data_IF_009889386844
#
_entry.id   IF_009889386844
#
_cell.length_a   1.000
_cell.length_b   1.000
_cell.length_c   1.000
_cell.angle_alpha   90.00
_cell.angle_beta   90.00
_cell.angle_gamma   90.00
#
_symmetry.space_group_name_H-M   'P 1'
#
loop_
_entity.id
_entity.type
_entity.pdbx_description
1 polymer ?
#
# COMPACT_ATOMS: atom_id res chain seq x y z
N UNK A 1 -7.03 -9.12 5.30
CA UNK A 1 -8.12 -9.40 4.14
C UNK A 1 -9.61 -8.53 4.59
N UNK A 2 -10.81 -8.56 5.04
CA UNK A 2 -11.99 -8.09 5.29
C UNK A 2 -11.64 -6.48 4.70
N UNK A 3 -10.71 -5.53 5.30
CA UNK A 3 -10.44 -4.30 5.24
C UNK A 3 -10.09 -4.03 3.23
N UNK A 4 -9.17 -5.30 2.53
CA UNK A 4 -8.86 -4.83 1.61
C UNK A 4 -10.04 -5.69 0.45
N UNK A 5 -10.78 -6.18 0.92
CA UNK A 5 -12.54 -6.98 0.17
C UNK A 5 -12.93 -5.44 0.90
N UNK A 6 -13.26 -4.61 1.63
CA UNK A 6 -13.84 -3.47 1.62
C UNK A 6 -13.98 -2.00 0.06
N UNK A 7 -12.65 -1.92 0.47
CA UNK A 7 -11.51 -1.16 -0.63
C UNK A 7 -11.43 -1.62 -1.99
N UNK A 8 -11.56 -3.21 -2.53
CA UNK A 8 -12.44 -4.14 -3.59
C UNK A 8 -13.89 -3.49 -4.02
N UNK A 9 -14.44 -4.23 -3.15
CA UNK A 9 -16.04 -3.79 -3.16
C UNK A 9 -16.60 -2.83 -3.10
N UNK A 10 -15.94 -1.48 -2.56
CA UNK A 10 -17.34 -0.47 -2.47
C UNK A 10 -16.09 0.85 -2.22
N UNK A 11 -14.58 0.90 -2.39
CA UNK A 11 -14.29 2.08 -2.64
C UNK A 11 -13.51 2.59 -0.71
N UNK A 12 -14.00 1.39 -0.59
CA UNK A 12 -13.28 1.75 1.33
C UNK A 12 -11.80 1.97 1.65
N UNK A 13 -11.70 3.32 1.90
CA UNK A 13 -10.24 4.45 1.53
C UNK A 13 -9.90 4.92 0.45
N UNK A 14 -10.57 4.32 -0.51
CA UNK A 14 -10.22 5.03 -2.30
C UNK A 14 -10.20 6.25 -2.04
N UNK A 15 -9.12 7.20 -2.61
CA UNK A 15 -8.84 8.61 -2.84
C UNK A 15 -10.55 9.11 -3.89
N UNK A 16 -10.97 8.33 -4.69
CA UNK A 16 -11.75 8.74 -5.64
C UNK A 16 -13.58 7.96 -5.22
N UNK A 17 -13.68 7.72 -4.28
CA UNK A 17 -15.00 6.87 -3.47
C UNK A 17 -14.89 5.34 -4.47
N UNK A 18 -14.18 4.94 -5.14
CA UNK A 18 -14.80 3.27 -5.98
C UNK A 18 -12.94 3.03 -5.98
N UNK A 19 -12.67 1.39 -5.99
CA UNK A 19 -11.60 0.59 -6.40
C UNK A 19 -11.26 1.13 -7.64
N UNK A 20 -10.06 2.11 -7.73
CA UNK A 20 -9.54 1.41 -9.01
C UNK A 20 -8.05 1.20 -8.56
N UNK A 21 -7.46 0.74 -10.04
CA UNK A 21 -5.79 0.48 -10.10
C UNK A 21 -5.76 -0.71 -9.42
N UNK A 22 -6.44 -1.82 -8.84
CA UNK A 22 -6.34 -2.69 -8.21
C UNK A 22 -5.37 -3.75 -9.26
N UNK A 23 -4.39 -4.43 -8.90
CA UNK A 23 -3.26 -4.99 -9.60
C UNK A 23 -4.54 -6.55 -9.52
N UNK A 24 -3.70 -7.57 -10.32
CA UNK A 24 -4.60 -9.17 -10.52
C UNK A 24 -4.32 -9.96 -9.84
N UNK A 25 -3.16 -9.92 -8.54
CA UNK A 25 -2.49 -10.63 -7.97
C UNK A 25 -3.50 -10.49 -6.80
N UNK A 26 -3.14 -9.15 -6.54
CA UNK A 26 -4.46 -8.62 -5.14
C UNK A 26 -5.85 -9.33 -5.09
N UNK A 27 -6.81 -9.25 -6.47
CA UNK A 27 -7.92 -8.96 -7.17
C UNK A 27 -8.07 -10.77 -6.94
N UNK A 28 -7.34 -11.60 -7.47
CA UNK A 28 -7.42 -12.75 -7.20
C UNK A 28 -7.18 -13.09 -5.75
N UNK A 29 -6.73 -12.43 -5.05
CA UNK A 29 -6.53 -13.61 -3.43
C UNK A 29 -7.54 -12.93 -3.08
N UNK A 30 -8.68 -11.67 -2.75
CA UNK A 30 -9.43 -11.04 -2.58
C UNK A 30 -10.80 -12.07 -2.87
N UNK A 31 -10.35 -12.06 -4.21
CA UNK A 31 -12.02 -13.29 -4.93
C UNK A 31 -11.49 -14.86 -3.69
N UNK A 32 -10.47 -15.01 -3.67
CA UNK A 32 -10.28 -16.26 -3.32
C UNK A 32 -10.63 -16.09 -1.64
N UNK A 33 -10.69 -15.61 -0.96
CA UNK A 33 -10.90 -15.22 0.44
C UNK A 33 -12.22 -14.91 0.32
N UNK A 34 -13.39 -14.03 -0.59
CA UNK A 34 -14.24 -14.30 -0.56
C UNK A 34 -15.08 -15.33 -0.58
N UNK A 35 -14.14 -16.27 -1.57
CA UNK A 35 -15.22 -17.51 -1.60
C UNK A 35 -14.61 -18.57 -0.28
N UNK A 36 -13.65 -18.65 0.49
CA UNK A 36 -13.19 -19.45 1.58
C UNK A 36 -14.06 -18.51 2.64
N UNK A 37 -14.41 -17.24 2.92
CA UNK A 37 -15.67 -16.94 4.02
C UNK A 37 -16.85 -17.27 3.57
N UNK A 38 -17.35 -18.21 2.44
CA UNK A 38 -18.52 -19.04 2.79
C UNK A 38 -18.47 -20.01 3.32
N UNK A 39 -17.59 -20.78 4.46
CA UNK A 39 -17.21 -21.55 4.80
C UNK A 39 -17.44 -21.02 6.49
N UNK A 40 -17.16 -20.44 6.79
CA UNK A 40 -17.27 -19.26 7.62
C UNK A 40 -19.08 -18.91 7.82
N UNK A 41 -19.68 -18.52 6.66
CA UNK A 41 -20.81 -18.35 6.85
C UNK A 41 -21.72 -19.24 7.23
N UNK A 42 -21.22 -20.90 6.40
CA UNK A 42 -22.45 -21.98 6.61
C UNK A 42 -22.09 -22.40 8.02
N UNK A 43 -20.84 -22.33 8.80
CA UNK A 43 -20.07 -23.02 10.26
C UNK A 43 -20.72 -21.96 11.37
N UNK A 44 -21.47 -20.78 10.71
CA UNK A 44 -21.87 -19.49 11.76
C UNK A 44 -23.13 -19.51 11.84
N UNK A 45 -23.98 -19.99 10.51
CA UNK A 45 -25.19 -19.86 10.18
C UNK A 45 -25.86 -18.16 9.84
N UNK A 46 -24.63 -17.83 9.22
CA UNK A 46 -25.10 -16.31 9.29
C UNK A 46 -25.76 -16.03 7.70
N UNK A 47 -25.99 -14.56 7.94
CA UNK A 47 -27.35 -14.86 6.82
C UNK A 47 -26.74 -13.31 5.68
N UNK A 48 -25.75 -12.84 5.98
CA UNK A 48 -24.96 -11.44 5.12
C UNK A 48 -23.64 -11.86 5.56
N UNK A 49 -22.72 -10.77 3.92
CA UNK A 49 -21.44 -10.88 4.33
C UNK A 49 -21.08 -9.89 5.32
N UNK A 50 -21.73 -9.32 5.77
CA UNK A 50 -21.09 -7.70 6.65
C UNK A 50 -21.36 -8.78 8.00
N UNK A 51 -22.11 -9.50 8.81
CA UNK A 51 -21.57 -10.63 9.71
C UNK A 51 -21.14 -11.35 10.13
N UNK A 52 -20.51 -12.17 8.19
CA UNK A 52 -19.27 -12.54 8.11
C UNK A 52 -18.11 -11.78 8.37
N UNK A 53 -18.32 -10.76 8.13
CA UNK A 53 -17.14 -9.72 7.95
C UNK A 53 -16.60 -9.42 9.34
N UNK A 54 -17.79 -9.59 10.71
CA UNK A 54 -17.49 -8.77 11.95
C UNK A 54 -17.36 -10.27 12.61
N UNK A 55 -16.66 -11.12 12.58
CA UNK A 55 -16.56 -12.47 13.26
C UNK A 55 -14.54 -11.80 13.06
N UNK A 56 -14.90 -11.86 14.06
CA UNK A 56 -13.13 -11.85 15.30
C UNK A 56 -12.24 -13.06 15.00
N UNK A 57 -11.17 -12.38 14.61
CA UNK A 57 -9.87 -13.46 14.83
C UNK A 57 -9.96 -15.07 15.80
N UNK A 58 -10.61 -14.81 16.67
CA UNK A 58 -10.47 -15.81 17.75
C UNK A 58 -11.77 -16.58 17.57
N UNK A 59 -12.86 -16.28 16.72
CA UNK A 59 -13.74 -17.25 16.56
C UNK A 59 -13.46 -18.14 15.51
N UNK A 60 -13.03 -17.75 14.31
CA UNK A 60 -12.04 -18.39 13.26
C UNK A 60 -11.19 -18.89 13.00
N UNK A 61 -10.42 -18.62 13.87
CA UNK A 61 -8.94 -19.40 13.76
C UNK A 61 -8.53 -20.61 14.02
N UNK A 62 -9.86 -21.67 14.43
CA UNK A 62 -10.00 -22.77 14.38
C UNK A 62 -10.04 -23.80 14.12
N UNK A 63 -11.49 -22.59 13.15
CA UNK A 63 -12.07 -23.11 11.78
C UNK A 63 -11.54 -24.14 10.78
N UNK A 64 -11.49 -25.05 10.24
CA UNK A 64 -10.30 -26.29 9.06
C UNK A 64 -10.93 -25.47 8.32
N UNK A 65 -9.74 -25.68 7.80
CA UNK A 65 -9.26 -25.12 5.85
C UNK A 65 -9.91 -23.76 6.32
N UNK A 66 -10.21 -23.10 6.83
CA UNK A 66 -10.18 -21.48 6.34
C UNK A 66 -8.79 -21.06 6.61
N UNK A 67 -8.48 -20.23 6.06
CA UNK A 67 -6.77 -19.65 6.01
C UNK A 67 -7.42 -18.61 4.91
N UNK A 68 -6.43 -17.34 5.92
CA UNK A 68 -6.56 -15.94 4.87
C UNK A 68 -5.53 -16.03 4.01
N UNK A 69 -4.32 -16.44 4.12
CA UNK A 69 -3.27 -16.54 2.94
C UNK A 69 -4.04 -17.48 1.88
N UNK A 70 -4.50 -15.97 0.75
CA UNK A 70 -5.10 -16.33 -0.22
C UNK A 70 -3.88 -16.53 -1.74
N UNK A 71 -2.71 -16.27 -1.20
CA UNK A 71 -1.99 -16.10 -2.60
C UNK A 71 -1.31 -17.51 -2.55
N UNK A 72 -1.33 -17.48 -4.16
CA UNK A 72 -0.69 -18.95 -5.00
C UNK A 72 1.18 -18.59 -4.47
N UNK A 73 1.77 -19.74 -4.22
CA UNK A 73 3.12 -19.18 -3.89
C UNK A 73 4.35 -19.06 -4.93
N UNK A 74 3.82 -18.68 -6.17
CA UNK A 74 4.84 -18.29 -7.08
C UNK A 74 4.23 -16.35 -7.55
N UNK A 75 3.38 -16.51 -6.88
CA UNK A 75 2.92 -14.43 -7.03
C UNK A 75 4.46 -13.59 -6.52
N UNK A 76 4.71 -13.30 -7.13
CA UNK A 76 6.27 -12.38 -6.79
C UNK A 76 6.12 -10.70 -7.27
N UNK A 77 4.85 -10.24 -7.17
CA UNK A 77 4.44 -9.01 -7.27
C UNK A 77 4.65 -7.80 -6.57
N UNK A 78 4.96 -6.59 -6.80
CA UNK A 78 5.50 -5.36 -5.77
C UNK A 78 4.10 -4.77 -5.36
N UNK A 79 3.16 -5.60 -5.02
CA UNK A 79 1.28 -4.83 -4.44
C UNK A 79 1.75 -5.00 -2.90
N UNK A 80 2.82 -6.36 -2.67
CA UNK A 80 2.67 -5.80 -1.10
C UNK A 80 3.35 -5.38 -0.22
N UNK A 81 4.91 -4.76 -1.01
CA UNK A 81 6.07 -4.00 -0.34
C UNK A 81 5.19 -2.35 -0.82
N UNK A 82 4.27 -2.19 -1.68
CA UNK A 82 4.00 -0.42 -1.94
C UNK A 82 3.03 -0.15 -0.71
N UNK A 83 2.78 -0.86 0.10
CA UNK A 83 2.09 -0.95 1.63
C UNK A 83 1.96 -1.32 3.11
N UNK A 84 3.43 -1.44 2.57
CA UNK A 84 4.71 -2.34 4.13
C UNK A 84 4.53 -1.26 5.14
N UNK A 85 4.53 -0.08 5.11
CA UNK A 85 4.98 0.89 6.33
C UNK A 85 4.06 0.84 7.46
N UNK A 86 3.19 0.51 7.52
CA UNK A 86 2.19 0.78 8.66
C UNK A 86 2.62 -0.58 9.64
N UNK A 87 3.27 -1.90 9.62
CA UNK A 87 4.03 -3.24 9.91
C UNK A 87 4.96 -2.69 10.68
N UNK A 88 6.02 -2.23 10.08
CA UNK A 88 7.18 -1.72 10.54
C UNK A 88 7.26 -0.59 11.48
N UNK A 89 6.45 0.27 11.60
CA UNK A 89 5.59 1.61 12.09
C UNK A 89 5.09 1.27 13.34
N UNK A 90 4.65 0.57 13.37
CA UNK A 90 3.99 -0.54 14.50
C UNK A 90 4.79 -0.85 15.70
N UNK A 91 5.26 -1.94 14.88
CA UNK A 91 6.37 -2.73 15.78
C UNK A 91 7.76 -2.68 15.86
N UNK A 92 8.38 -0.95 15.61
CA UNK A 92 9.39 -1.22 15.88
C UNK A 92 10.35 -0.99 16.46
N UNK A 93 9.77 -0.97 17.72
CA UNK A 93 10.31 -1.67 19.26
C UNK A 93 10.94 -2.72 19.52
N UNK A 94 10.40 -3.85 18.56
CA UNK A 94 10.69 -5.38 18.61
C UNK A 94 11.23 -5.70 17.29
N UNK A 95 12.28 -5.49 16.23
CA UNK A 95 12.82 -5.36 15.23
C UNK A 95 12.34 -6.62 14.41
N UNK A 96 12.80 -8.23 15.47
CA UNK A 96 12.25 -9.31 15.00
C UNK A 96 10.99 -9.43 14.34
N UNK A 97 10.29 -8.93 15.32
CA UNK A 97 8.64 -9.30 15.35
C UNK A 97 7.95 -8.27 13.98
N UNK A 98 8.81 -7.28 14.11
CA UNK A 98 8.50 -6.03 12.67
C UNK A 98 8.59 -6.85 11.76
N UNK A 99 10.29 -7.19 11.50
CA UNK A 99 11.18 -8.11 10.54
C UNK A 99 9.67 -9.61 9.98
N UNK A 100 9.46 -9.76 10.94
CA UNK A 100 8.59 -11.33 10.37
C UNK A 100 7.03 -10.84 10.11
N UNK A 101 6.41 -10.28 11.05
CA UNK A 101 5.29 -9.07 10.69
C UNK A 101 5.13 -8.51 9.26
N UNK A 102 6.08 -8.14 9.03
CA UNK A 102 6.41 -7.53 7.66
C UNK A 102 6.46 -8.63 6.06
N UNK A 103 6.85 -9.95 6.74
CA UNK A 103 7.14 -10.63 5.89
C UNK A 103 5.45 -11.47 5.39
N UNK A 104 4.58 -11.99 6.94
CA UNK A 104 3.58 -11.75 7.19
C UNK A 104 2.26 -11.65 6.37
N UNK A 105 2.89 -10.19 6.30
CA UNK A 105 1.52 -9.38 5.92
C UNK A 105 1.59 -9.41 3.98
N UNK A 106 2.55 -10.00 3.61
CA UNK A 106 3.18 -10.35 1.82
C UNK A 106 1.97 -11.50 1.62
N UNK A 107 2.15 -12.48 2.44
CA UNK A 107 1.36 -13.82 2.52
C UNK A 107 -0.28 -13.62 2.05
N UNK A 108 -0.36 -13.02 2.56
CA UNK A 108 -1.62 -12.23 2.00
C UNK A 108 -2.17 -12.53 0.83
N UNK A 109 -1.37 -11.86 -0.01
CA UNK A 109 -1.96 -11.35 -1.32
C UNK A 109 -0.42 -11.73 -2.30
N UNK A 110 0.39 -11.73 -2.02
CA UNK A 110 1.89 -12.35 -2.42
C UNK A 110 2.27 -12.90 -1.46
N UNK A 111 2.57 -14.89 -2.10
CA UNK A 111 2.88 -15.98 -1.59
C UNK A 111 4.48 -16.53 -1.97
N UNK A 112 5.09 -15.89 -3.06
CA UNK A 112 6.07 -15.60 -3.17
C UNK A 112 7.18 -15.76 -1.64
N UNK A 113 8.30 -16.62 -1.65
CA UNK A 113 9.30 -16.68 -0.83
C UNK A 113 10.07 -14.67 -1.47
N UNK A 114 10.04 -14.43 -2.33
CA UNK A 114 10.38 -13.30 -2.82
C UNK A 114 10.08 -12.12 -2.16
N UNK A 115 8.50 -11.80 -2.36
CA UNK A 115 7.95 -10.71 -2.00
C UNK A 115 7.54 -11.03 -0.77
N UNK A 116 7.56 -12.06 0.39
CA UNK A 116 7.62 -12.39 1.70
C UNK A 116 9.12 -11.63 2.24
N UNK A 117 10.00 -12.33 1.48
CA UNK A 117 11.59 -11.61 2.21
C UNK A 117 12.03 -10.51 1.55
N UNK A 118 11.33 -9.73 0.64
CA UNK A 118 11.37 -8.24 0.06
C UNK A 118 10.80 -7.29 1.05
N UNK A 119 9.85 -7.74 1.69
CA UNK A 119 9.06 -6.49 2.72
C UNK A 119 9.90 -7.18 3.94
N UNK A 120 10.54 -8.20 4.36
CA UNK A 120 10.89 -8.52 5.32
C UNK A 120 12.22 -7.63 5.65
N UNK A 121 13.26 -7.41 4.48
CA UNK A 121 14.33 -6.64 3.98
C UNK A 121 13.90 -5.47 4.06
N UNK A 122 12.75 -5.18 3.45
CA UNK A 122 12.80 -3.46 3.79
C UNK A 122 12.00 -2.69 5.20
N UNK A 123 10.99 -3.44 5.24
CA UNK A 123 10.69 -3.44 6.97
C UNK A 123 11.89 -3.18 8.31
N UNK A 124 12.64 -4.22 7.43
CA UNK A 124 14.00 -4.47 8.53
C UNK A 124 14.71 -3.05 8.71
N UNK A 125 14.68 -2.25 6.87
CA UNK A 125 15.52 -0.52 6.56
C UNK A 125 14.77 -0.14 7.04
N UNK A 126 12.98 -0.12 7.77
CA UNK A 126 12.65 0.85 8.44
C UNK A 126 12.78 1.13 9.38
N UNK A 127 12.53 0.18 10.14
CA UNK A 127 12.78 -0.22 12.00
C UNK A 127 14.13 0.27 11.96
N UNK A 128 15.39 -0.23 11.30
CA UNK A 128 16.89 0.70 11.53
C UNK A 128 16.57 2.12 11.33
N UNK A 129 15.77 2.62 10.51
CA UNK A 129 15.96 4.42 9.95
C UNK A 129 14.88 4.79 11.48
N UNK A 130 14.03 4.34 11.82
CA UNK A 130 12.96 4.99 13.16
C UNK A 130 13.70 4.79 14.23
N UNK A 131 14.86 3.46 13.80
CA UNK A 131 15.78 3.71 15.05
C UNK A 131 17.04 4.22 15.25
N UNK A 132 17.51 5.29 14.27
CA UNK A 132 18.56 6.81 13.91
C UNK A 132 19.29 6.01 13.32
N UNK A 133 19.31 4.89 12.69
CA UNK A 133 20.41 4.52 12.54
C UNK A 133 20.76 5.54 10.96
N UNK A 134 22.23 5.83 10.56
CA UNK A 134 22.35 6.45 9.63
C UNK A 134 22.46 6.05 7.91
N UNK A 135 22.01 6.81 6.71
CA UNK A 135 22.08 6.14 5.68
C UNK A 135 22.61 5.41 5.05
N UNK A 136 24.08 5.68 5.50
CA UNK A 136 25.10 4.71 5.25
C UNK A 136 25.12 3.28 5.70
N UNK A 137 24.84 3.42 7.07
CA UNK A 137 24.44 1.80 7.94
C UNK A 137 23.22 1.17 7.10
N UNK A 138 22.21 2.14 6.37
CA UNK A 138 21.02 1.08 6.07
C UNK A 138 21.65 0.82 4.63
N UNK A 139 22.32 1.84 4.00
CA UNK A 139 22.80 0.95 2.78
C UNK A 139 24.13 0.73 2.76
N UNK A 140 24.49 0.00 3.80
CA UNK A 140 26.02 -1.40 4.05
C UNK A 140 25.59 -2.27 3.51
N UNK A 141 26.43 -3.24 2.67
CA UNK A 141 26.37 -4.67 2.32
C UNK A 141 26.45 -5.32 3.17
N UNK A 142 26.95 -5.02 4.46
CA UNK A 142 27.13 -6.11 5.28
C UNK A 142 25.38 -5.71 6.63
N UNK A 143 24.69 -4.77 5.84
CA UNK A 143 23.11 -4.32 7.05
C UNK A 143 22.56 -5.72 7.51
N UNK A 144 22.59 -6.58 6.06
CA UNK A 144 21.68 -7.56 6.75
C UNK A 144 22.20 -8.92 7.58
N UNK A 145 23.82 -8.55 7.23
CA UNK A 145 24.64 -9.56 8.41
C UNK A 145 24.66 -8.87 9.85
N UNK A 146 25.10 -7.54 9.32
CA UNK A 146 24.22 -6.81 10.99
C UNK A 146 23.34 -6.89 11.95
N UNK A 147 21.97 -7.10 10.81
CA UNK A 147 20.75 -7.25 11.89
C UNK A 147 20.26 -8.88 11.91
N UNK A 148 21.47 -10.09 11.28
CA UNK A 148 20.79 -10.74 10.92
C UNK A 148 19.99 -11.68 12.27
N UNK A 149 19.69 -11.34 13.45
CA UNK A 149 19.30 -11.63 14.77
C UNK A 149 17.84 -11.72 14.18
N UNK A 150 17.34 -9.97 13.57
CA UNK A 150 15.89 -9.55 13.18
C UNK A 150 15.02 -10.53 12.47
N UNK A 151 16.03 -11.76 11.57
CA UNK A 151 15.57 -12.38 10.78
C UNK A 151 15.24 -13.68 10.90
N UNK A 152 15.44 -14.27 11.95
CA UNK A 152 15.48 -15.58 12.70
C UNK A 152 16.22 -16.97 11.71
N UNK A 153 16.36 -17.82 11.85
CA UNK A 153 16.60 -18.78 10.84
C UNK A 153 16.14 -19.41 9.60
N UNK A 154 15.75 -18.49 8.82
CA UNK A 154 14.92 -18.87 8.17
C UNK A 154 16.08 -17.82 6.98
N UNK A 155 16.31 -16.89 7.49
CA UNK A 155 17.11 -15.93 6.52
C UNK A 155 16.34 -15.79 5.68
N UNK A 156 16.90 -14.51 4.19
CA UNK A 156 16.58 -14.17 2.99
C UNK A 156 16.82 -14.74 1.97
N UNK A 157 16.13 -15.17 1.22
CA UNK A 157 16.36 -16.01 -0.87
C UNK A 157 17.13 -14.88 -1.44
N UNK A 158 18.05 -15.76 -2.21
CA UNK A 158 19.15 -15.31 -3.26
C UNK A 158 18.99 -14.07 -3.83
N UNK A 159 17.81 -13.62 -4.34
CA UNK A 159 17.39 -12.31 -5.11
C UNK A 159 17.43 -11.43 -3.97
N UNK A 160 16.61 -11.91 -3.10
CA UNK A 160 16.69 -10.43 -2.39
C UNK A 160 18.03 -10.52 -1.16
N UNK A 161 19.04 -11.40 -1.47
CA UNK A 161 20.25 -11.14 -0.34
C UNK A 161 21.06 -10.29 -1.44
N UNK A 162 20.80 -10.76 -3.04
CA UNK A 162 22.02 -9.53 -3.80
C UNK A 162 21.44 -8.17 -3.80
N UNK A 163 20.09 -7.63 -3.81
CA UNK A 163 19.79 -6.66 -3.54
C UNK A 163 20.38 -6.27 -2.26
N UNK A 164 20.41 -6.82 -1.18
CA UNK A 164 20.98 -6.03 0.29
C UNK A 164 22.31 -6.08 -0.14
N UNK A 165 23.29 -7.19 -0.74
CA UNK A 165 24.23 -6.59 -1.11
C UNK A 165 25.03 -5.39 -2.22
N UNK A 166 23.88 -4.76 -2.65
CA UNK A 166 23.84 -3.23 -3.30
C UNK A 166 23.96 -3.26 -4.56
N UNK A 167 23.23 -3.88 -4.99
CA UNK A 167 23.28 -4.14 -6.64
C UNK A 167 22.57 -3.68 -6.96
N UNK A 168 21.47 -2.21 -6.40
CA UNK A 168 20.94 -1.28 -6.76
C UNK A 168 21.68 0.22 -6.87
N UNK A 169 23.43 -0.25 -6.07
CA UNK A 169 24.16 0.93 -6.27
C UNK A 169 24.72 1.36 -7.59
N UNK A 170 23.94 1.85 -8.54
CA UNK A 170 24.17 1.93 -10.14
C UNK A 170 23.86 2.98 -10.33
N UNK A 171 25.42 3.90 -11.00
CA UNK A 171 25.46 5.75 -10.66
C UNK A 171 24.04 5.95 -12.00
N UNK A 172 24.28 5.11 -13.16
CA UNK A 172 23.42 5.51 -14.29
C UNK A 172 22.18 4.97 -14.15
N UNK A 173 21.90 4.62 -12.97
CA UNK A 173 20.29 4.38 -13.05
C UNK A 173 19.72 3.34 -13.75
N UNK A 174 18.47 4.06 -15.01
CA UNK A 174 18.14 3.47 -15.92
C UNK A 174 18.99 2.78 -16.97
N UNK A 175 19.95 3.35 -17.53
CA UNK A 175 20.90 2.73 -18.37
C UNK A 175 21.66 1.62 -18.19
N UNK A 176 22.14 1.70 -16.18
CA UNK A 176 22.75 0.62 -15.92
C UNK A 176 21.77 -0.64 -15.44
N UNK A 177 20.63 -0.20 -16.06
CA UNK A 177 19.77 -1.66 -15.69
C UNK A 177 18.94 -1.55 -14.29
N UNK A 178 18.73 -0.73 -13.70
CA UNK A 178 17.72 -0.39 -12.78
C UNK A 178 16.23 -0.23 -13.83
N UNK A 179 15.56 -1.10 -13.27
CA UNK A 179 14.29 -1.31 -14.29
C UNK A 179 12.91 -1.23 -12.61
N UNK A 180 11.77 -0.56 -13.02
CA UNK A 180 11.16 0.24 -11.38
C UNK A 180 9.52 -1.19 -12.41
N UNK A 181 9.62 -2.35 -12.22
CA UNK A 181 8.71 -3.11 -13.24
C UNK A 181 7.44 -3.69 -11.68
N UNK A 182 6.55 -4.37 -12.31
CA UNK A 182 6.00 -4.81 -11.35
C UNK A 182 6.19 -6.32 -10.73
N UNK A 183 7.36 -6.42 -10.82
CA UNK A 183 8.34 -7.75 -10.08
C UNK A 183 8.59 -6.93 -9.18
N UNK A 184 8.61 -7.91 -7.99
CA UNK A 184 9.10 -7.44 -6.52
C UNK A 184 10.46 -7.04 -6.54
N UNK A 185 11.23 -7.69 -7.23
CA UNK A 185 13.15 -7.86 -6.55
C UNK A 185 13.57 -6.09 -7.49
N UNK A 186 12.79 -5.81 -9.10
CA UNK A 186 13.02 -4.94 -9.74
C UNK A 186 12.15 -3.53 -8.72
N UNK A 187 10.81 -3.62 -8.24
CA UNK A 187 10.49 -2.57 -7.23
C UNK A 187 11.50 -2.17 -6.19
N UNK A 188 12.01 -3.40 -5.56
CA UNK A 188 12.82 -3.31 -4.40
C UNK A 188 14.10 -2.80 -4.93
N UNK A 189 14.80 -3.29 -5.84
CA UNK A 189 16.05 -2.73 -6.25
C UNK A 189 15.95 -0.63 -6.63
N UNK A 190 15.08 -0.85 -7.49
CA UNK A 190 14.66 0.24 -7.87
C UNK A 190 14.45 1.52 -6.74
N UNK A 191 13.48 0.82 -5.45
CA UNK A 191 12.93 2.02 -4.59
C UNK A 191 14.43 2.12 -3.28
N UNK A 192 15.68 1.02 -3.31
CA UNK A 192 16.87 1.22 -2.66
C UNK A 192 18.11 2.16 -3.92
N UNK A 193 17.60 2.02 -5.18
CA UNK A 193 18.29 2.90 -6.51
C UNK A 193 18.15 4.07 -6.20
N UNK A 194 17.00 4.93 -5.90
CA UNK A 194 16.17 6.05 -5.67
C UNK A 194 16.90 6.65 -4.77
N UNK A 195 16.77 5.96 -3.33
CA UNK A 195 17.34 5.49 -1.91
C UNK A 195 18.40 6.52 -1.53
N UNK A 196 18.99 5.52 -2.51
CA UNK A 196 21.19 5.84 -2.81
C UNK A 196 21.51 7.11 -3.80
N UNK A 197 20.52 7.33 -4.69
CA UNK A 197 21.00 8.90 -5.74
C UNK A 197 20.30 9.67 -5.27
N UNK A 198 19.31 9.87 -4.43
CA UNK A 198 18.54 11.63 -3.75
C UNK A 198 19.39 11.82 -3.30
N UNK A 199 20.80 12.39 -2.98
CA UNK A 199 21.76 13.52 -2.86
C UNK A 199 21.15 14.02 -1.22
N UNK A 200 20.84 13.22 -0.10
CA UNK A 200 20.20 13.87 0.86
C UNK A 200 18.64 14.02 1.19
N UNK A 201 17.96 14.44 -0.08
CA UNK A 201 16.84 14.68 0.08
C UNK A 201 15.38 13.80 -0.35
N UNK A 202 14.16 14.00 0.51
CA UNK A 202 13.36 13.32 0.19
C UNK A 202 12.95 13.81 -1.23
N UNK A 203 12.92 15.02 -2.02
CA UNK A 203 12.39 15.31 -3.03
C UNK A 203 13.35 15.00 -4.00
N UNK A 204 14.89 14.85 -3.99
CA UNK A 204 15.33 14.25 -5.29
C UNK A 204 15.29 13.04 -5.34
N UNK A 205 14.84 11.78 -4.22
CA UNK A 205 14.34 10.68 -4.28
C UNK A 205 13.53 10.26 -5.16
N UNK A 206 12.22 10.59 -4.73
CA UNK A 206 10.74 10.86 -5.08
C UNK A 206 10.80 11.04 -6.50
N UNK A 207 11.67 12.26 -6.60
CA UNK A 207 11.63 12.51 -8.72
C UNK A 207 12.53 11.67 -8.88
N UNK A 208 13.63 10.91 -8.44
CA UNK A 208 14.26 9.77 -9.40
C UNK A 208 13.62 9.01 -9.37
N UNK A 209 12.59 7.98 -8.06
CA UNK A 209 11.86 7.18 -8.43
C UNK A 209 10.72 7.41 -9.88
N UNK A 210 10.23 8.50 -9.74
CA UNK A 210 9.22 9.32 -10.71
C UNK A 210 9.84 9.04 -12.10
N UNK A 211 10.91 9.66 -12.20
CA UNK A 211 11.55 9.65 -13.32
C UNK A 211 12.36 8.29 -14.17
N UNK A 212 12.27 7.38 -13.24
CA UNK A 212 12.88 6.08 -13.65
C UNK A 212 11.88 5.57 -14.67
N UNK A 213 10.57 6.12 -14.86
CA UNK A 213 9.84 5.12 -15.68
C UNK A 213 9.16 3.66 -15.17
N UNK A 214 8.61 3.35 -16.12
CA UNK A 214 7.69 1.90 -16.13
C UNK A 214 6.49 2.06 -14.66
N UNK A 215 6.63 1.26 -13.97
CA UNK A 215 6.11 1.18 -12.62
C UNK A 215 5.87 2.09 -11.49
N UNK A 216 6.08 3.56 -12.15
CA UNK A 216 6.46 4.67 -11.40
C UNK A 216 5.39 5.05 -10.24
N UNK A 217 4.28 5.07 -9.92
CA UNK A 217 3.47 5.14 -8.75
C UNK A 217 4.12 4.10 -7.55
N UNK A 218 3.83 3.12 -7.53
CA UNK A 218 4.58 1.84 -6.97
C UNK A 218 5.92 2.06 -6.39
N UNK A 219 7.04 2.34 -7.53
CA UNK A 219 8.17 2.89 -7.01
C UNK A 219 8.77 3.87 -6.59
N UNK A 220 7.58 4.74 -6.38
CA UNK A 220 7.89 6.49 -5.26
C UNK A 220 7.25 5.79 -4.39
N UNK A 221 5.83 5.00 -3.97
CA UNK A 221 5.43 4.66 -3.11
C UNK A 221 6.26 3.90 -2.16
N UNK A 222 6.76 2.56 -3.09
CA UNK A 222 8.00 2.21 -1.63
C UNK A 222 9.00 3.17 -1.39
N UNK A 223 9.79 3.73 -1.99
CA UNK A 223 10.93 4.90 -2.01
C UNK A 223 10.16 5.64 -0.34
N UNK A 224 9.44 5.99 -1.03
CA UNK A 224 8.42 7.44 0.04
C UNK A 224 8.48 6.64 1.75
N UNK A 225 7.95 5.14 1.78
CA UNK A 225 8.29 4.88 3.07
C UNK A 225 9.53 4.67 3.78
N UNK A 226 10.64 4.52 2.90
CA UNK A 226 11.74 4.47 3.77
C UNK A 226 12.33 5.73 3.74
N UNK A 227 12.47 6.30 3.10
CA UNK A 227 12.61 8.14 2.96
C UNK A 227 11.87 9.08 4.18
N UNK A 228 10.78 8.57 3.96
CA UNK A 228 10.13 9.54 5.24
C UNK A 228 10.26 9.02 6.37
N UNK A 229 10.40 7.51 6.81
CA UNK A 229 11.23 6.97 7.80
C UNK A 229 12.75 7.56 8.31
N UNK A 230 13.17 7.68 7.36
CA UNK A 230 14.08 8.39 7.49
C UNK A 230 14.60 10.09 7.43
N UNK A 231 13.64 10.74 6.72
CA UNK A 231 14.02 12.19 6.85
C UNK A 231 13.11 12.64 7.72
N UNK A 232 11.85 11.91 7.97
CA UNK A 232 11.15 12.38 8.61
C UNK A 232 9.94 13.80 7.99
N UNK A 233 8.56 13.72 8.30
CA UNK A 233 7.52 14.18 7.73
C UNK A 233 8.18 15.88 7.12
N UNK A 234 8.81 16.41 8.51
CA UNK A 234 9.24 17.72 8.75
C UNK A 234 10.21 17.90 7.38
N UNK A 235 10.80 17.29 6.89
CA UNK A 235 11.62 17.31 5.67
C UNK A 235 10.70 17.22 4.12
N UNK A 236 9.45 16.97 4.27
CA UNK A 236 8.86 17.34 3.20
C UNK A 236 8.29 18.48 2.10
N UNK A 237 8.58 18.84 0.73
CA UNK A 237 7.87 20.23 0.58
C UNK A 237 6.74 20.39 1.47
N UNK A 238 5.94 21.50 1.77
CA UNK A 238 4.77 22.06 2.18
C UNK A 238 3.84 21.93 1.02
N UNK A 239 3.89 22.36 -0.14
CA UNK A 239 3.21 22.18 -0.99
C UNK A 239 2.68 20.75 -1.46
N UNK A 240 3.83 19.85 -1.36
CA UNK A 240 3.25 18.34 -1.27
C UNK A 240 2.45 17.30 -0.32
N UNK A 241 2.55 18.04 1.04
CA UNK A 241 1.27 17.69 1.74
C UNK A 241 -0.11 18.52 1.32
N UNK A 242 0.09 19.76 1.28
CA UNK A 242 -1.42 20.30 1.46
C UNK A 242 -2.03 19.56 -0.04
N UNK A 243 -1.22 19.32 -1.27
CA UNK A 243 -2.04 18.44 -2.31
C UNK A 243 -2.43 17.35 -2.03
N UNK A 244 -2.04 16.68 -0.92
CA UNK A 244 -2.31 14.94 -0.47
C UNK A 244 -3.41 14.71 0.22
N UNK A 245 -4.23 14.14 -0.96
CA UNK A 245 -5.69 13.54 -0.53
C UNK A 245 -5.13 12.98 0.77
N UNK A 246 -6.02 13.12 1.35
CA UNK A 246 -6.37 12.94 2.99
C UNK A 246 -5.26 12.97 3.60
N UNK A 247 -4.34 14.04 3.99
CA UNK A 247 -3.56 14.50 4.58
C UNK A 247 -3.47 13.98 5.97
N UNK A 248 -4.69 14.77 6.74
CA UNK A 248 -4.98 15.03 8.09
C UNK A 248 -5.19 13.48 8.48
N UNK A 249 -5.91 12.85 7.53
CA UNK A 249 -6.19 10.98 8.03
C UNK A 249 -4.68 10.30 8.35
N UNK A 250 -4.48 10.31 7.33
CA UNK A 250 -3.01 9.59 7.00
C UNK A 250 -2.06 10.32 8.30
N UNK A 251 -1.93 11.05 8.06
CA UNK A 251 -1.25 12.10 9.74
C UNK A 251 -1.45 11.70 11.30
N UNK A 252 -3.04 11.70 11.02
CA UNK A 252 -3.89 10.94 12.66
C UNK A 252 -3.66 9.64 12.51
N UNK A 253 -3.46 8.91 11.55
CA UNK A 253 -3.36 7.56 11.56
C UNK A 253 -1.68 6.64 11.84
N UNK A 254 -0.86 7.78 11.50
CA UNK A 254 0.64 7.66 11.43
C UNK A 254 0.77 8.11 12.75
N UNK A 255 0.11 8.82 13.76
CA UNK A 255 0.51 9.30 15.28
C UNK A 255 -0.29 8.16 15.77
N UNK A 256 -1.53 7.81 15.70
CA UNK A 256 -1.72 6.58 16.67
C UNK A 256 -1.08 5.13 16.06
N UNK A 257 -0.60 4.95 15.27
CA UNK A 257 0.56 3.99 14.74
C UNK A 257 2.12 3.60 15.56
N UNK A 258 2.43 5.42 15.76
CA UNK A 258 2.97 5.62 16.65
C UNK A 258 3.07 5.20 18.21
N UNK A 259 2.00 6.08 18.45
CA UNK A 259 1.78 5.99 19.97
C UNK A 259 1.69 4.52 20.43
N UNK A 260 1.05 3.76 19.17
CA UNK A 260 0.63 2.73 20.00
C UNK A 260 2.17 1.47 20.11
N UNK A 261 2.50 1.67 19.28
CA UNK A 261 3.81 1.03 18.58
C UNK A 261 5.14 1.60 20.02
N UNK A 262 5.16 2.99 20.68
CA UNK A 262 5.60 3.34 21.73
C UNK A 262 5.55 2.31 22.89
N UNK A 263 4.23 1.79 23.34
CA UNK A 263 3.43 1.25 24.11
C UNK A 263 3.95 -0.48 24.36
N UNK A 264 4.00 -0.83 22.76
CA UNK A 264 4.36 -2.16 22.62
C UNK A 264 5.72 -2.74 23.15
N UNK A 265 6.19 -1.91 23.97
CA UNK A 265 7.27 -2.38 24.83
C UNK A 265 6.98 -2.74 25.96
N UNK A 266 6.08 -3.18 26.60
CA UNK A 266 5.48 -3.37 27.68
C UNK A 266 5.11 -4.63 28.04
N UNK A 267 4.22 -5.34 26.65
CA UNK A 267 3.18 -6.58 26.58
C UNK A 267 3.27 -7.18 25.29
N UNK A 268 4.29 -7.93 25.09
CA UNK A 268 4.80 -9.26 24.87
C UNK A 268 4.21 -10.31 25.53
N UNK A 269 3.20 -10.43 26.26
CA UNK A 269 2.74 -11.08 27.24
C UNK A 269 1.51 -10.74 27.42
N UNK A 270 0.30 -11.24 26.44
CA UNK A 270 -1.49 -11.27 26.63
C UNK A 270 -2.12 -10.16 26.00
N UNK A 271 -2.84 -10.30 25.58
CA UNK A 271 -4.26 -10.21 24.65
C UNK A 271 -4.43 -8.76 23.85
N UNK A 272 -5.04 -9.32 22.33
CA UNK A 272 -5.37 -8.83 21.49
C UNK A 272 -6.59 -8.32 21.41
N UNK A 273 -7.48 -7.82 22.63
CA UNK A 273 -8.33 -7.55 22.76
C UNK A 273 -9.09 -6.03 22.97
N UNK A 274 -7.74 -5.04 23.01
CA UNK A 274 -7.41 -3.86 22.88
C UNK A 274 -7.88 -3.14 21.98
N UNK A 275 -7.36 -3.59 20.83
CA UNK A 275 -7.52 -2.62 19.58
C UNK A 275 -8.95 -3.05 18.27
N UNK A 276 -9.55 -4.11 18.88
CA UNK A 276 -10.73 -3.98 18.44
C UNK A 276 -11.80 -3.05 18.99
N UNK A 277 -11.49 -2.63 20.37
CA UNK A 277 -12.36 -1.29 21.08
C UNK A 277 -12.13 -0.17 20.24
N UNK A 278 -10.45 0.30 20.23
CA UNK A 278 -10.85 1.61 19.56
C UNK A 278 -10.71 1.83 18.22
N UNK A 279 -10.13 0.61 17.45
CA UNK A 279 -10.73 0.89 16.20
C UNK A 279 -12.24 1.23 15.98
N UNK A 280 -13.32 0.39 17.01
CA UNK A 280 -14.60 0.87 17.03
C UNK A 280 -15.12 1.94 16.84
N UNK A 281 -14.64 2.80 17.57
CA UNK A 281 -14.63 3.82 17.93
C UNK A 281 -14.49 5.30 16.47
N UNK A 282 -13.78 4.96 16.28
CA UNK A 282 -12.92 5.76 14.88
C UNK A 282 -13.53 4.98 13.66
N UNK A 283 -13.96 4.02 13.45
CA UNK A 283 -14.99 3.31 12.39
C UNK A 283 -16.25 3.97 12.53
N UNK A 284 -16.80 3.89 13.51
CA UNK A 284 -18.14 4.45 14.01
C UNK A 284 -18.45 5.95 13.30
N UNK A 285 -17.53 7.30 13.19
CA UNK A 285 -17.11 8.29 13.12
C UNK A 285 -16.86 8.38 11.85
N UNK A 286 -16.47 7.37 11.09
CA UNK A 286 -16.39 7.78 9.61
C UNK A 286 -17.61 7.24 8.92
N UNK A 287 -17.75 5.84 9.67
CA UNK A 287 -18.98 5.27 8.52
C UNK A 287 -20.16 5.78 8.86
N UNK A 288 -20.72 6.78 9.71
CA UNK A 288 -21.70 7.07 10.07
C UNK A 288 -21.59 8.90 9.16
N UNK A 289 -20.78 8.87 8.74
CA UNK A 289 -20.12 10.15 7.68
C UNK A 289 -21.09 9.37 6.24
N UNK A 290 -20.54 8.10 6.09
CA UNK A 290 -20.74 7.28 4.72
C UNK A 290 -22.11 7.11 4.53
N UNK A 291 -23.10 6.31 6.06
CA UNK A 291 -24.34 6.17 6.01
C UNK A 291 -24.91 7.48 5.73
N UNK A 292 -24.75 8.66 6.11
CA UNK A 292 -25.69 9.42 5.79
C UNK A 292 -25.92 9.98 4.37
N UNK A 293 -24.99 9.50 3.57
CA UNK A 293 -25.42 9.79 2.16
C UNK A 293 -26.16 8.52 1.63
N UNK A 294 -26.13 7.48 2.36
CA UNK A 294 -26.85 5.83 1.74
C UNK A 294 -28.23 6.53 2.32
N UNK A 295 -28.51 6.64 3.39
CA UNK A 295 -30.22 6.84 4.09
C UNK A 295 -30.56 8.76 3.17
N UNK A 296 -29.73 8.97 2.64
CA UNK A 296 -30.31 10.31 1.82
C UNK A 296 -30.71 9.95 0.22
N UNK A 297 -30.66 9.18 -0.07
CA UNK A 297 -30.56 8.80 -1.80
C UNK A 297 -31.60 7.83 -1.70
N UNK A 298 -32.57 7.31 -0.74
CA UNK A 298 -33.39 5.99 -1.20
C UNK A 298 -34.58 7.25 -1.76
N UNK A 299 -35.33 8.47 -1.66
CA UNK A 299 -36.51 8.70 -2.24
C UNK A 299 -36.42 10.11 -2.47
N UNK A 300 -35.44 10.17 -4.02
CA UNK A 300 -35.98 11.13 -5.03
C UNK A 300 -36.13 10.71 -6.29
N UNK A 301 -37.46 10.15 -6.56
CA UNK A 301 -38.21 10.62 -7.42
C UNK A 301 -37.68 10.50 -9.32
N UNK A 302 -37.71 9.22 -9.50
CA UNK A 302 -37.29 8.43 -10.93
C UNK A 302 -38.34 9.61 -12.13
N UNK A 303 -38.39 10.59 -12.52
CA UNK A 303 -38.76 10.73 -13.73
C UNK A 303 -38.97 9.83 -14.57
N UNK A 304 -40.14 9.93 -15.43
CA UNK A 304 -40.85 9.40 -16.04
C UNK A 304 -40.51 9.89 -17.33
N UNK A 305 -39.47 8.65 -18.63
CA UNK A 305 -39.59 8.59 -19.69
C UNK A 305 -41.08 8.86 -20.35
N UNK A 306 -40.54 9.73 -20.83
CA UNK A 306 -41.48 10.46 -22.25
C UNK A 306 -41.19 10.01 -23.46
N UNK A 307 -42.08 9.48 -24.04
CA UNK A 307 -41.74 9.18 -25.24
C UNK A 307 -42.26 9.90 -26.50
N UNK A 308 -41.85 10.51 -27.42
CA UNK A 308 -42.17 11.24 -28.35
C UNK A 308 -41.82 10.80 -29.68
N UNK A 309 -41.27 10.11 -30.70
CA UNK A 309 -41.05 10.09 -32.21
C UNK A 309 -40.68 11.28 -33.02
N UNK A 310 -39.62 10.44 -33.74
CA UNK A 310 -39.01 10.57 -35.45
C UNK A 310 -38.29 11.90 -35.67
N UNK A 311 -37.60 10.91 -36.48
CA UNK A 311 -36.85 11.26 -37.75
C UNK A 311 -35.63 12.01 -37.28
N UNK A 312 -34.55 11.22 -38.52
CA UNK A 312 -33.56 12.00 -39.77
C UNK A 312 -32.20 12.02 -39.03
N UNK A 313 -31.50 10.66 -39.32
CA UNK A 313 -30.34 10.92 -40.62
C UNK A 313 -29.42 11.91 -40.81
N UNK A 314 -28.76 12.32 -40.30
CA UNK A 314 -27.40 12.75 -41.38
C UNK A 314 -25.35 12.07 -40.71
N UNK A 315 -25.59 11.54 -41.84
CA UNK A 315 -23.74 11.03 -41.61
C UNK A 315 -23.00 12.51 -41.65
N UNK A 316 -21.92 12.66 -40.78
CA UNK A 316 -20.57 12.97 -41.60
C UNK A 316 -19.27 12.65 -40.65
N UNK A 317 -18.65 12.15 -41.97
CA UNK A 317 -17.09 12.00 -41.82
C UNK A 317 -15.96 12.51 -40.97
N UNK A 318 -15.26 13.03 -40.54
CA UNK A 318 -13.88 13.57 -40.78
C UNK A 318 -12.16 13.03 -40.16
N UNK A 319 -11.40 12.70 -40.94
CA UNK A 319 -10.15 11.61 -40.54
C UNK A 319 -9.38 13.10 -39.79
N UNK A 320 -8.11 12.09 -38.67
CA UNK A 320 -7.11 12.41 -38.54
C UNK A 320 -6.51 13.95 -38.60
N UNK A 321 -5.76 14.47 -38.31
CA UNK A 321 -4.57 14.52 -38.04
C UNK A 321 -3.65 16.08 -37.80
N UNK A 322 -2.65 15.83 -36.91
CA UNK A 322 -1.18 16.78 -36.99
C UNK A 322 -1.74 18.31 -35.69
N UNK A 323 -0.69 17.38 -34.59
CA UNK A 323 0.09 18.61 -34.34
C UNK A 323 0.84 19.75 -34.19
N UNK A 324 0.49 21.13 -34.48
CA UNK A 324 1.75 21.73 -34.01
C UNK A 324 2.28 22.36 -32.64
N UNK A 325 3.62 22.81 -32.45
CA UNK A 325 4.44 23.06 -31.78
C UNK A 325 4.34 24.54 -30.95
N UNK A 326 5.07 24.44 -29.90
CA UNK A 326 5.17 25.54 -28.89
C UNK A 326 5.23 27.30 -29.87
N UNK A 327 4.74 28.03 -29.26
CA UNK A 327 5.00 29.55 -29.13
C UNK A 327 5.38 30.19 -27.43
N UNK A 328 5.99 31.10 -27.25
CA UNK A 328 6.67 31.73 -26.03
C UNK A 328 5.86 33.04 -25.79
N UNK A 329 5.66 33.34 -24.95
CA UNK A 329 5.28 34.96 -24.16
C UNK A 329 4.13 35.09 -23.78
N UNK A 330 3.45 35.90 -22.67
CA UNK A 330 2.67 36.58 -22.56
C UNK A 330 1.27 35.97 -21.82
N UNK A 331 0.34 36.15 -20.69
CA UNK A 331 -0.20 35.65 -20.13
C UNK A 331 -1.63 35.93 -20.54
N UNK A 332 -2.13 34.94 -19.81
CA UNK A 332 -3.75 35.71 -19.38
C UNK A 332 -4.57 34.67 -19.64
N UNK A 333 -5.45 34.43 -18.17
CA UNK A 333 -6.98 34.01 -17.67
C UNK A 333 -7.73 32.88 -18.13
N UNK A 334 -7.79 32.36 -16.87
CA UNK A 334 -8.81 30.97 -16.69
C UNK A 334 -10.20 31.32 -17.13
N UNK A 335 -10.69 30.62 -17.74
CA UNK A 335 -12.44 30.74 -18.04
C UNK A 335 -13.09 29.69 -16.99
N UNK A 336 -13.69 30.15 -15.75
CA UNK A 336 -14.44 29.48 -15.42
C UNK A 336 -15.90 29.46 -16.26
N UNK A 337 -16.25 27.67 -16.26
CA UNK A 337 -17.76 27.20 -15.78
C UNK A 337 -17.19 26.09 -15.21
#
# INVERSE_FOLDING_TARGET
MVRYKWWYKHGFLASTGYCFDIGKSTRQALEKFSRRQQILKTTFHLRTEIEVDRLSFQQVKHIPKFDVNCSQPNVAGNGALMRLAPVPLYFFRNPELAVELSGQSACLTHGSQKAIDACRYYGALIVAALRGERKEQLLNNKFYSSHRAWFGPRGLCKDVRRVAFGSYKKPGGYEMGIRSRGYVIDALEAALWAFWSDQNSFQNGVLAAVNLGDDTDTTAAIYGQLAGAYYGRANILPDWLEQLYASDFITCISDWLYYLGQKNSLAVKIHNDMFYRASKKLQQKYLLGTISIYDGMSDQVVPRRINETRNADRRLHIRRSRHPTWISNGGLVWPQY
#
